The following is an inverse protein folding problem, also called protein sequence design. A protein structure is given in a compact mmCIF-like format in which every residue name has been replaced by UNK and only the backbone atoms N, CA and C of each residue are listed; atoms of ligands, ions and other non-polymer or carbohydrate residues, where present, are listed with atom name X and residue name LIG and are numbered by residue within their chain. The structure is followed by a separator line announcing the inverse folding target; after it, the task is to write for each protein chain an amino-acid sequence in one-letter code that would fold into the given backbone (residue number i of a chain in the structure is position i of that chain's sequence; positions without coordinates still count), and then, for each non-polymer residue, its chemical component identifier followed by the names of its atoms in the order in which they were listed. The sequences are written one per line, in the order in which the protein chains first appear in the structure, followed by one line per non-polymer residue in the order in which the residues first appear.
data_IF_181678744078
#
_entry.id   IF_181678744078
#
_cell.length_a   1.000
_cell.length_b   1.000
_cell.length_c   1.000
_cell.angle_alpha   90.00
_cell.angle_beta   90.00
_cell.angle_gamma   90.00
#
_symmetry.space_group_name_H-M   'P 1'
#
loop_
_entity.id
_entity.type
_entity.pdbx_description
1 polymer ?
#
# COMPACT_ATOMS: atom_id res chain seq x y z
N UNK A 1 -22.86 -12.89 6.74
CA UNK A 1 -21.54 -12.49 6.65
C UNK A 1 -21.29 -10.85 6.10
N UNK A 2 -20.63 -10.34 7.32
CA UNK A 2 -20.64 -8.90 6.82
C UNK A 2 -19.05 -8.58 6.27
N UNK A 3 -19.11 -8.12 5.03
CA UNK A 3 -18.07 -7.59 3.98
C UNK A 3 -17.44 -7.14 4.97
N UNK A 4 -15.80 -7.06 4.84
CA UNK A 4 -14.82 -5.94 6.11
C UNK A 4 -13.89 -5.71 4.69
N UNK A 5 -13.02 -4.33 4.54
CA UNK A 5 -12.51 -3.85 3.88
C UNK A 5 -11.28 -3.21 4.75
N UNK A 6 -10.10 -3.95 4.02
CA UNK A 6 -8.89 -3.89 5.24
C UNK A 6 -7.91 -2.98 3.78
N UNK A 7 -7.20 -1.54 4.47
CA UNK A 7 -6.37 -1.34 4.02
C UNK A 7 -5.17 -1.13 4.62
N UNK A 8 -4.14 -1.55 3.63
CA UNK A 8 -2.63 -1.90 3.81
C UNK A 8 -1.41 -0.94 3.54
N UNK A 9 -0.43 -0.37 4.29
CA UNK A 9 0.22 0.30 3.74
C UNK A 9 1.61 -0.24 4.04
N UNK A 10 2.11 -0.91 3.10
CA UNK A 10 4.06 -1.15 3.34
C UNK A 10 4.65 -0.07 2.67
N UNK A 11 6.01 0.47 3.19
CA UNK A 11 6.77 1.63 3.43
C UNK A 11 8.05 0.71 3.86
N UNK A 12 9.15 0.92 3.17
CA UNK A 12 10.32 1.20 3.19
C UNK A 12 11.39 2.28 2.50
N UNK A 13 12.11 1.72 2.63
CA UNK A 13 13.57 2.86 2.13
C UNK A 13 14.76 1.92 0.82
N UNK A 14 14.71 2.41 -0.27
CA UNK A 14 15.42 1.71 -1.63
C UNK A 14 16.86 1.74 -0.90
N UNK A 15 17.69 0.42 -0.87
CA UNK A 15 18.95 0.44 -0.47
C UNK A 15 19.54 -0.35 -1.32
N UNK A 16 21.04 0.57 -1.97
CA UNK A 16 21.58 -0.22 -2.73
C UNK A 16 21.65 0.32 -4.67
N UNK A 17 20.52 1.29 -4.76
CA UNK A 17 20.44 1.60 -5.91
C UNK A 17 21.58 1.89 -7.34
N UNK A 18 21.56 1.01 -7.89
CA UNK A 18 22.63 1.35 -8.98
C UNK A 18 22.04 2.32 -9.99
N UNK A 19 23.25 2.93 -10.55
CA UNK A 19 22.28 4.36 -11.13
C UNK A 19 21.81 3.71 -12.44
N UNK A 20 21.10 2.65 -12.95
CA UNK A 20 20.80 2.54 -14.24
C UNK A 20 19.24 1.82 -13.31
N UNK A 21 19.35 1.63 -12.12
CA UNK A 21 17.60 1.02 -11.57
C UNK A 21 17.27 2.18 -10.74
N UNK A 22 17.72 3.33 -10.89
CA UNK A 22 17.58 4.59 -10.01
C UNK A 22 17.34 5.59 -11.33
N UNK A 23 17.45 5.51 -12.61
CA UNK A 23 16.93 5.70 -14.04
C UNK A 23 16.02 4.88 -14.33
N UNK A 24 15.67 3.64 -14.13
CA UNK A 24 14.40 3.34 -14.46
C UNK A 24 13.37 3.51 -13.33
N UNK A 25 13.57 4.07 -12.32
CA UNK A 25 12.54 4.28 -11.52
C UNK A 25 12.33 5.69 -11.49
N UNK A 26 12.97 6.45 -12.16
CA UNK A 26 12.65 8.39 -12.73
C UNK A 26 12.31 8.16 -13.62
N UNK A 27 12.11 6.96 -14.61
CA UNK A 27 11.37 7.21 -15.78
C UNK A 27 10.12 6.61 -15.77
N UNK A 28 9.84 5.99 -14.94
CA UNK A 28 8.04 5.24 -14.47
C UNK A 28 7.49 6.34 -13.21
N UNK A 29 8.39 7.47 -12.42
CA UNK A 29 8.00 8.31 -11.09
C UNK A 29 6.64 8.91 -11.64
N UNK A 30 6.56 9.02 -12.83
CA UNK A 30 5.10 9.65 -13.18
C UNK A 30 3.78 8.72 -13.52
N UNK A 31 4.14 7.43 -13.10
CA UNK A 31 3.12 6.38 -13.07
C UNK A 31 3.10 6.23 -11.60
N UNK A 32 4.00 6.61 -10.72
CA UNK A 32 3.98 6.33 -9.09
C UNK A 32 3.50 7.73 -8.67
N UNK A 33 3.27 8.46 -9.13
CA UNK A 33 2.94 9.78 -8.19
C UNK A 33 1.93 9.76 -6.99
N UNK A 34 2.71 10.02 -5.75
CA UNK A 34 1.86 10.36 -4.18
C UNK A 34 0.98 10.93 -4.71
N UNK A 35 0.21 11.88 -6.01
CA UNK A 35 -0.71 12.97 -5.66
C UNK A 35 -2.14 11.63 -6.72
N UNK A 36 -1.61 10.36 -7.01
CA UNK A 36 -2.82 9.51 -8.02
C UNK A 36 -2.63 8.67 -7.08
N UNK A 37 -2.12 8.73 -5.57
CA UNK A 37 -2.25 7.07 -4.57
C UNK A 37 -3.34 6.45 -4.13
N UNK A 38 -4.37 5.38 -4.49
CA UNK A 38 -5.05 4.88 -4.35
C UNK A 38 -4.92 3.70 -3.49
N UNK A 39 -5.33 2.91 -2.84
CA UNK A 39 -5.77 1.99 -2.22
C UNK A 39 -6.04 0.57 -3.33
N UNK A 40 -5.96 -0.01 -3.54
CA UNK A 40 -6.36 -0.76 -4.86
C UNK A 40 -5.60 -2.55 -4.75
N UNK A 41 -6.68 -3.85 -5.32
CA UNK A 41 -6.28 -5.03 -4.68
C UNK A 41 -4.98 -5.58 -5.11
N UNK A 42 -4.60 -4.89 -6.73
CA UNK A 42 -2.91 -5.31 -6.76
C UNK A 42 -1.95 -4.21 -6.69
N UNK A 43 -1.86 -3.63 -5.43
CA UNK A 43 -1.25 -2.26 -4.52
C UNK A 43 -0.88 -1.28 -5.81
N UNK A 44 -0.69 0.09 -5.48
CA UNK A 44 -0.84 1.28 -5.68
C UNK A 44 0.68 1.53 -5.38
N UNK A 45 1.86 1.56 -6.12
CA UNK A 45 3.36 2.08 -5.31
C UNK A 45 3.39 3.67 -5.97
N UNK A 46 3.90 4.43 -4.37
CA UNK A 46 4.35 5.54 -4.79
C UNK A 46 5.71 5.88 -3.89
N UNK A 47 6.62 6.95 -4.98
CA UNK A 47 8.00 6.59 -4.09
C UNK A 47 8.86 8.28 -4.52
N UNK A 48 9.25 8.77 -3.03
CA UNK A 48 10.37 9.55 -3.81
C UNK A 48 11.72 9.42 -3.25
N UNK A 49 12.09 9.41 -4.12
CA UNK A 49 13.97 9.28 -4.64
C UNK A 49 14.67 10.47 -4.66
N UNK A 50 13.89 11.78 -4.57
CA UNK A 50 14.97 12.68 -4.60
C UNK A 50 14.77 13.46 -3.02
N UNK A 51 14.33 13.13 -2.05
CA UNK A 51 14.65 13.45 -1.02
C UNK A 51 15.01 12.26 -0.12
N UNK A 52 14.61 10.78 0.30
CA UNK A 52 14.98 9.94 1.00
C UNK A 52 15.00 8.59 0.36
N UNK A 53 14.60 7.99 -0.91
CA UNK A 53 14.38 6.92 -1.55
C UNK A 53 13.37 6.53 -0.42
N UNK A 54 12.31 6.72 -0.46
CA UNK A 54 11.56 6.44 -0.17
C UNK A 54 10.16 5.68 -0.56
N UNK A 55 9.67 4.51 -0.16
CA UNK A 55 8.69 3.90 -0.95
C UNK A 55 7.34 3.71 -0.08
N UNK A 56 6.36 4.07 -0.82
CA UNK A 56 5.10 3.49 0.03
C UNK A 56 4.24 2.42 -0.91
N UNK A 57 3.83 1.03 -0.53
CA UNK A 57 2.60 0.44 -1.60
C UNK A 57 1.27 0.59 -0.63
N UNK A 58 0.31 0.48 -1.17
CA UNK A 58 -1.17 0.94 -1.01
C UNK A 58 -2.19 -0.28 -1.10
N UNK A 59 -2.37 -1.11 -0.45
CA UNK A 59 -3.07 -2.57 -0.76
C UNK A 59 -4.69 -2.09 -0.41
N UNK A 60 -5.77 -2.73 -0.81
CA UNK A 60 -6.97 -2.78 -0.34
C UNK A 60 -7.11 -4.25 -0.60
N UNK A 61 -7.46 -4.58 1.13
CA UNK A 61 -8.09 -6.36 0.75
C UNK A 61 -9.35 -6.29 1.39
N UNK A 62 -10.18 -7.64 1.40
CA UNK A 62 -11.55 -7.71 1.74
C UNK A 62 -10.92 -9.19 2.61
N UNK A 63 -12.27 -9.04 3.50
CA UNK A 63 -12.40 -10.42 4.75
C UNK A 63 -13.02 -10.68 5.10
N UNK A 64 -13.94 -11.84 5.80
CA UNK A 64 -15.28 -11.77 6.44
C UNK A 64 -15.22 -11.81 7.94
N UNK A 65 -13.79 -12.15 8.77
CA UNK A 65 -13.47 -11.86 9.53
C UNK A 65 -12.59 -11.04 10.37
N UNK A 66 -12.51 -10.60 11.87
CA UNK A 66 -11.40 -9.43 12.20
C UNK A 66 -9.93 -9.95 11.93
N UNK A 67 -9.42 -11.30 11.98
CA UNK A 67 -8.59 -11.79 11.89
C UNK A 67 -7.56 -11.92 10.84
N UNK A 68 -8.85 -11.85 9.47
CA UNK A 68 -8.40 -11.50 7.90
C UNK A 68 -7.54 -10.27 7.70
N UNK A 69 -7.84 -9.49 9.17
CA UNK A 69 -6.40 -8.23 8.50
C UNK A 69 -5.04 -8.46 8.82
N UNK A 70 -4.52 -9.64 9.05
CA UNK A 70 -3.33 -10.41 9.45
C UNK A 70 -2.95 -11.30 7.50
N UNK A 71 -4.12 -11.97 7.61
CA UNK A 71 -3.72 -12.29 6.10
C UNK A 71 -3.55 -11.13 5.51
N UNK A 72 -4.26 -10.14 5.45
CA UNK A 72 -4.69 -9.36 4.65
C UNK A 72 -2.71 -8.12 4.07
N UNK A 73 -2.82 -8.55 5.44
CA UNK A 73 -1.02 -7.71 5.94
C UNK A 73 -0.02 -8.28 5.46
N UNK A 74 -0.33 -9.93 5.31
CA UNK A 74 1.01 -10.84 5.00
C UNK A 74 1.20 -10.86 3.50
N UNK A 75 -0.31 -10.65 2.42
CA UNK A 75 -0.46 -10.89 1.32
C UNK A 75 0.08 -9.41 0.92
N UNK A 76 0.43 -8.01 1.73
CA UNK A 76 0.86 -7.03 0.75
C UNK A 76 1.78 -7.02 1.40
N UNK A 77 2.65 -7.63 2.56
CA UNK A 77 4.29 -7.54 2.31
C UNK A 77 4.70 -8.37 1.46
N UNK A 78 4.07 -9.92 1.10
CA UNK A 78 4.83 -10.51 0.25
C UNK A 78 4.23 -9.78 -1.46
N UNK A 79 3.35 -9.29 -1.62
CA UNK A 79 3.17 -8.49 -2.82
C UNK A 79 4.33 -7.59 -3.09
N UNK A 80 4.63 -6.53 -2.14
CA UNK A 80 5.43 -5.65 -2.26
C UNK A 80 6.91 -6.19 -2.14
N UNK A 81 7.23 -7.62 -1.64
CA UNK A 81 8.63 -7.91 -1.86
C UNK A 81 8.83 -8.44 -3.13
N UNK A 82 7.77 -9.17 -3.61
CA UNK A 82 8.22 -9.53 -5.27
C UNK A 82 8.13 -8.59 -6.23
N UNK A 83 7.57 -7.37 -5.95
CA UNK A 83 7.29 -6.33 -7.11
C UNK A 83 9.67 -5.86 -6.92
N UNK A 84 9.49 -5.34 -5.43
CA UNK A 84 10.92 -5.12 -5.47
C UNK A 84 12.03 -6.39 -5.63
N UNK A 85 11.85 -7.37 -5.78
CA UNK A 85 12.95 -8.70 -6.17
C UNK A 85 12.53 -8.69 -7.75
N UNK A 86 11.29 -8.62 -8.01
CA UNK A 86 11.87 -8.67 -9.73
C UNK A 86 12.25 -7.25 -10.63
N UNK A 87 11.94 -6.49 -9.58
CA UNK A 87 12.68 -5.18 -10.07
C UNK A 87 14.08 -5.13 -9.75
N UNK A 88 14.64 -5.98 -9.27
CA UNK A 88 16.12 -6.68 -8.25
C UNK A 88 16.69 -5.14 -7.03
N UNK A 89 15.65 -4.19 -6.57
CA UNK A 89 15.66 -3.16 -5.69
C UNK A 89 15.51 -3.83 -4.70
N UNK A 90 17.21 -3.71 -3.62
CA UNK A 90 17.62 -3.58 -2.68
C UNK A 90 16.15 -2.82 -1.38
N UNK A 91 15.93 -2.89 -0.14
CA UNK A 91 15.23 -2.22 0.77
C UNK A 91 15.57 -2.57 1.76
N UNK A 92 15.47 -1.62 2.94
CA UNK A 92 15.46 -1.80 4.29
C UNK A 92 14.51 -0.76 5.02
N UNK A 93 14.39 -1.48 6.45
CA UNK A 93 13.44 -0.66 7.41
C UNK A 93 12.12 -0.71 6.95
N UNK A 94 11.53 -1.84 6.45
CA UNK A 94 9.84 -2.60 5.74
C UNK A 94 9.15 -3.02 6.96
N UNK A 95 8.24 -1.81 7.09
CA UNK A 95 7.14 -1.96 7.71
C UNK A 95 5.67 -1.94 7.26
N UNK A 96 4.77 -2.82 7.99
CA UNK A 96 3.29 -2.55 7.70
C UNK A 96 2.40 -2.06 8.29
N UNK A 97 1.42 -1.68 7.90
CA UNK A 97 0.25 -1.15 8.88
C UNK A 97 -0.73 -1.30 8.44
N UNK A 98 -2.22 -1.84 8.93
CA UNK A 98 -3.26 -2.21 8.24
C UNK A 98 -4.22 -1.71 9.20
N UNK A 99 -5.37 -1.22 8.19
CA UNK A 99 -6.65 -0.76 9.11
C UNK A 99 -7.60 -1.48 8.45
N UNK A 100 -8.65 -1.99 9.57
CA UNK A 100 -9.88 -2.04 9.51
C UNK A 100 -10.92 -0.84 8.92
N UNK A 101 -11.78 -0.70 7.81
CA UNK A 101 -12.35 0.18 7.52
C UNK A 101 -13.94 0.28 8.18
N UNK A 102 -14.18 -1.24 8.71
CA UNK A 102 -15.57 -1.51 9.17
C UNK A 102 -15.13 -0.66 10.89
N UNK A 103 -14.46 -0.76 11.53
CA UNK A 103 -13.88 -0.39 12.46
C UNK A 103 -13.65 1.47 12.75
N UNK A 104 -13.26 1.62 11.15
CA UNK A 104 -13.19 3.41 11.39
C UNK A 104 -14.70 3.98 11.58
N UNK A 105 -14.86 5.06 12.95
CA UNK A 105 -16.00 5.92 12.87
C UNK A 105 -16.25 6.64 11.59
N UNK A 106 -17.89 6.20 11.54
CA UNK A 106 -18.40 6.57 10.06
C UNK A 106 -18.89 7.99 10.46
N UNK A 107 -17.64 8.47 9.16
CA UNK A 107 -17.43 9.96 8.92
C UNK A 107 -18.88 10.20 8.52
N UNK A 108 -18.91 11.87 9.16
CA UNK A 108 -20.16 12.26 8.67
C UNK A 108 -21.26 12.47 7.86
N UNK A 109 -20.53 11.99 6.18
CA UNK A 109 -21.00 11.75 4.99
C UNK A 109 -21.70 10.30 5.00
N UNK A 110 -21.15 9.03 5.72
CA UNK A 110 -21.55 7.66 5.55
C UNK A 110 -22.74 7.89 6.71
N UNK A 111 -22.72 8.58 7.69
CA UNK A 111 -24.01 8.25 8.99
C UNK A 111 -25.32 9.03 8.22
N UNK A 112 -25.31 9.68 6.87
CA UNK A 112 -26.23 10.71 5.97
C UNK A 112 -27.00 9.41 5.17
N UNK A 113 -25.97 8.25 4.65
CA UNK A 113 -26.70 7.24 3.78
C UNK A 113 -26.70 6.14 5.16
N UNK A 114 -26.24 6.00 5.53
CA UNK A 114 -27.04 4.84 6.72
C UNK A 114 -28.62 5.45 7.42
N UNK A 115 -28.56 6.51 7.52
CA UNK A 115 -29.82 7.04 8.18
C UNK A 115 -31.22 7.53 7.05
N UNK A 116 -31.11 6.48 5.40
CA UNK A 116 -31.91 6.40 4.55
C UNK A 116 -32.50 5.42 4.45
N UNK A 117 -32.53 4.49 5.10
CA UNK A 117 -32.86 2.64 5.14
C UNK A 117 -34.11 2.38 6.04
#
# INVERSE_FOLDING_TARGET
MSTRTFRVTVRGVFDGLTPEQRARLLAEAAEHDVLHAAFTAEGHMSYDLAARAAFTFRFQDVGEDEEDILIATERAEDAARAWLGEGGYGYKNLRSQAEDLSLAPLGKRQRRAAGKS
#
